data_IF_206462477841
#
_entry.id   IF_206462477841
#
_cell.length_a   1.000
_cell.length_b   1.000
_cell.length_c   1.000
_cell.angle_alpha   90.00
_cell.angle_beta   90.00
_cell.angle_gamma   90.00
#
_symmetry.space_group_name_H-M   'P 1'
#
loop_
_entity.id
_entity.type
_entity.pdbx_description
1 polymer ?
#
# COMPACT_ATOMS: atom_id res chain seq x y z
N UNK A 1 -10.75 1.34 -2.59
CA UNK A 1 -12.07 1.07 -2.69
C UNK A 1 -12.43 2.78 -2.21
N UNK A 2 -13.02 3.98 -3.24
CA UNK A 2 -13.65 5.25 -3.08
C UNK A 2 -14.58 5.19 -1.99
N UNK A 3 -14.90 6.33 -1.01
CA UNK A 3 -16.23 6.34 -0.44
C UNK A 3 -15.93 6.25 1.07
N UNK A 4 -16.16 7.49 2.17
CA UNK A 4 -15.83 7.19 3.49
C UNK A 4 -16.38 6.19 4.25
N UNK A 5 -17.24 5.05 3.68
CA UNK A 5 -17.85 3.62 4.36
C UNK A 5 -16.41 2.67 4.02
N UNK A 6 -15.36 2.87 3.41
CA UNK A 6 -14.55 2.06 3.21
C UNK A 6 -13.12 2.48 3.55
N UNK A 7 -12.74 3.65 4.06
CA UNK A 7 -11.76 3.89 4.68
C UNK A 7 -11.05 3.25 5.65
N UNK A 8 -11.42 2.80 6.07
CA UNK A 8 -11.16 2.03 7.14
C UNK A 8 -11.35 0.31 7.02
N UNK A 9 -11.20 0.01 5.77
CA UNK A 9 -11.40 -1.47 5.85
C UNK A 9 -10.35 -1.86 5.32
N UNK A 10 -9.83 -3.31 5.57
CA UNK A 10 -8.53 -3.96 5.33
C UNK A 10 -8.63 -3.58 3.49
N UNK A 11 -9.38 -3.81 3.29
CA UNK A 11 -8.79 -3.51 1.24
C UNK A 11 -8.18 -2.37 0.89
N UNK A 12 -8.27 -1.62 2.27
CA UNK A 12 -7.62 0.02 2.05
C UNK A 12 -6.43 0.51 2.95
N UNK A 13 -5.24 -0.66 3.47
CA UNK A 13 -5.12 -0.24 4.28
C UNK A 13 -3.56 0.47 3.35
N UNK A 14 -4.05 0.25 1.93
CA UNK A 14 -2.72 0.80 0.74
C UNK A 14 -2.52 2.24 0.36
N UNK A 15 -3.97 2.63 0.65
CA UNK A 15 -4.48 3.97 0.99
C UNK A 15 -4.03 4.70 1.58
N UNK A 16 -4.54 4.28 3.07
CA UNK A 16 -3.76 4.53 4.55
C UNK A 16 -2.47 4.80 4.88
N UNK A 17 -1.66 3.76 3.83
CA UNK A 17 0.00 3.68 3.68
C UNK A 17 0.49 4.83 3.18
N UNK A 18 -0.32 4.80 1.97
CA UNK A 18 0.13 6.23 0.84
C UNK A 18 -0.28 7.47 1.57
N UNK A 19 -1.46 7.54 2.32
CA UNK A 19 -2.01 9.01 3.03
C UNK A 19 -0.86 9.13 3.99
N UNK A 20 -0.74 8.28 4.74
CA UNK A 20 0.65 8.56 5.75
C UNK A 20 2.34 9.27 5.35
N UNK A 21 2.60 8.27 4.71
CA UNK A 21 3.75 8.99 3.39
C UNK A 21 3.26 10.19 2.70
N UNK A 22 2.51 10.56 2.54
CA UNK A 22 1.63 12.18 1.59
C UNK A 22 2.27 12.85 2.98
N UNK A 23 1.28 12.93 4.14
CA UNK A 23 1.46 13.83 5.26
C UNK A 23 2.76 13.68 5.97
N UNK A 24 3.18 13.11 6.66
CA UNK A 24 4.63 12.81 7.23
C UNK A 24 5.84 13.25 6.36
N UNK A 25 5.23 13.57 4.91
CA UNK A 25 7.01 13.83 3.96
C UNK A 25 6.01 15.31 3.23
N UNK A 26 4.88 16.00 3.57
CA UNK A 26 4.62 16.97 3.29
C UNK A 26 4.62 17.10 1.69
N UNK A 27 3.67 16.43 1.40
CA UNK A 27 3.39 16.10 -0.28
C UNK A 27 2.10 17.33 -0.58
N UNK A 28 2.23 17.78 -1.62
CA UNK A 28 1.41 18.75 -2.17
C UNK A 28 -0.26 18.71 -1.96
N UNK A 29 -1.30 19.12 -2.15
CA UNK A 29 -2.52 18.82 -2.00
C UNK A 29 -3.08 17.98 -3.24
N UNK A 30 -3.89 17.00 -2.52
CA UNK A 30 -4.63 15.97 -3.43
C UNK A 30 -5.23 16.67 -4.07
N UNK A 31 -5.27 16.35 -5.57
CA UNK A 31 -5.89 16.86 -6.86
C UNK A 31 -6.71 15.58 -7.73
N UNK A 32 -7.88 16.08 -7.89
CA UNK A 32 -8.85 14.75 -8.81
C UNK A 32 -8.02 14.62 -10.64
N UNK A 33 -7.73 13.80 -10.80
CA UNK A 33 -7.57 13.50 -11.67
C UNK A 33 -6.80 11.60 -12.21
N UNK A 34 -6.60 11.15 -13.19
CA UNK A 34 -6.48 10.40 -13.32
C UNK A 34 -7.09 9.19 -12.92
N UNK A 35 -8.95 9.22 -12.88
CA UNK A 35 -9.69 8.83 -11.92
C UNK A 35 -9.10 8.34 -10.62
N UNK A 36 -8.76 9.28 -10.31
CA UNK A 36 -8.20 9.19 -8.64
C UNK A 36 -8.03 10.40 -8.12
N UNK A 37 -7.28 10.16 -6.25
CA UNK A 37 -7.03 11.48 -6.27
C UNK A 37 -5.39 11.15 -6.12
N UNK A 38 -4.51 12.25 -6.87
CA UNK A 38 -3.06 12.30 -6.42
C UNK A 38 -2.28 13.38 -6.18
N UNK A 39 -1.25 13.69 -5.58
CA UNK A 39 -0.53 14.40 -5.06
C UNK A 39 1.11 14.31 -5.38
N UNK A 40 1.80 15.37 -5.77
CA UNK A 40 3.37 15.47 -5.97
C UNK A 40 4.06 16.24 -4.92
N UNK A 41 5.17 15.41 -4.65
CA UNK A 41 6.29 15.49 -3.39
C UNK A 41 7.40 15.69 -3.49
N UNK A 42 8.21 14.87 -2.66
CA UNK A 42 9.40 14.86 -2.88
C UNK A 42 10.08 13.57 -1.85
N UNK A 43 10.92 12.29 -1.54
CA UNK A 43 11.03 11.91 -0.64
C UNK A 43 12.80 12.05 -1.00
N UNK A 44 13.30 12.78 -0.11
CA UNK A 44 14.65 13.26 -0.11
C UNK A 44 14.60 13.88 -1.36
N UNK A 45 15.82 13.77 -2.69
CA UNK A 45 16.04 14.50 -3.59
C UNK A 45 15.14 13.63 -5.14
N UNK A 46 14.45 12.69 -4.83
CA UNK A 46 13.65 12.11 -6.02
C UNK A 46 11.97 12.72 -6.00
N UNK A 47 11.69 13.20 -7.18
CA UNK A 47 9.90 13.59 -7.05
C UNK A 47 9.19 11.83 -7.34
N UNK A 48 8.15 12.17 -6.37
CA UNK A 48 7.48 11.22 -5.80
C UNK A 48 6.22 11.52 -6.59
N UNK A 49 5.41 10.81 -7.12
CA UNK A 49 4.07 11.01 -7.12
C UNK A 49 3.16 9.79 -6.81
N UNK A 50 1.66 10.34 -5.31
CA UNK A 50 1.53 9.43 -5.02
C UNK A 50 -0.33 9.20 -5.28
N UNK A 51 -0.53 8.10 -5.82
CA UNK A 51 -2.09 8.36 -6.28
C UNK A 51 -2.63 6.98 -5.38
N UNK A 52 -4.23 7.40 -5.43
CA UNK A 52 -5.53 6.93 -4.90
C UNK A 52 -6.42 6.58 -6.06
N UNK A 53 -6.70 5.64 -6.21
CA UNK A 53 -7.95 5.42 -7.30
C UNK A 53 -9.18 5.33 -6.73
N UNK A 54 -9.27 6.07 -7.45
CA UNK A 54 -11.45 6.56 -6.61
C UNK A 54 -12.09 5.77 -7.72
N UNK A 55 -11.44 4.76 -8.45
CA UNK A 55 -12.28 3.46 -9.09
C UNK A 55 -12.36 2.67 -7.96
N UNK A 56 -13.81 1.32 -8.07
CA UNK A 56 -13.60 0.29 -7.62
C UNK A 56 -12.33 -0.73 -7.60
N UNK A 57 -12.02 -1.73 -6.58
CA UNK A 57 -10.65 -2.21 -6.67
C UNK A 57 -10.34 -2.87 -7.82
N UNK A 58 -11.44 -3.63 -8.63
CA UNK A 58 -11.54 -4.17 -9.31
C UNK A 58 -10.86 -3.74 -10.74
N UNK A 59 -11.22 -1.91 -10.49
CA UNK A 59 -11.02 -1.40 -11.75
C UNK A 59 -9.85 -0.18 -11.59
N UNK A 60 -9.22 -0.58 -10.47
CA UNK A 60 -7.52 0.47 -9.90
C UNK A 60 -6.58 0.46 -11.01
N UNK A 61 -6.59 -0.34 -11.88
CA UNK A 61 -5.47 -0.71 -13.17
C UNK A 61 -5.61 0.40 -13.85
N UNK A 62 -7.35 1.23 -14.36
CA UNK A 62 -8.01 2.17 -15.34
C UNK A 62 -7.20 3.54 -14.49
N UNK A 63 -7.23 3.69 -13.34
CA UNK A 63 -6.10 5.22 -12.62
C UNK A 63 -4.80 5.04 -13.13
N UNK A 64 -4.25 3.74 -12.45
CA UNK A 64 -2.89 3.59 -12.19
C UNK A 64 -2.22 3.57 -13.69
N UNK A 65 -2.61 2.98 -14.89
CA UNK A 65 -2.48 3.09 -16.07
C UNK A 65 -2.58 4.43 -16.89
N UNK A 66 -3.93 5.24 -16.49
CA UNK A 66 -3.74 6.56 -17.28
C UNK A 66 -2.60 7.40 -16.67
N UNK A 67 -2.31 7.29 -15.21
CA UNK A 67 -1.13 8.29 -14.80
C UNK A 67 0.13 7.70 -15.05
N UNK A 68 0.32 6.32 -15.49
CA UNK A 68 1.48 5.66 -15.90
C UNK A 68 1.86 6.52 -17.28
N UNK A 69 0.42 6.32 -18.07
CA UNK A 69 0.83 6.80 -19.70
C UNK A 69 0.97 8.43 -19.57
N UNK A 70 0.42 9.49 -18.81
CA UNK A 70 0.53 10.59 -18.71
C UNK A 70 1.68 11.02 -18.83
N UNK A 71 2.71 10.36 -17.79
CA UNK A 71 3.75 10.70 -17.17
C UNK A 71 4.96 10.11 -17.96
N UNK A 72 4.61 8.77 -18.78
CA UNK A 72 5.49 8.20 -19.29
C UNK A 72 6.57 7.45 -18.18
N UNK A 73 5.77 7.06 -17.06
CA UNK A 73 6.10 6.52 -15.77
C UNK A 73 6.27 4.49 -16.79
N UNK A 74 7.67 4.27 -16.38
CA UNK A 74 7.83 2.64 -16.33
C UNK A 74 7.10 1.89 -15.65
N UNK A 75 6.55 0.79 -15.71
CA UNK A 75 5.82 -0.05 -14.67
C UNK A 75 6.71 -0.40 -13.59
N UNK A 76 8.31 -1.14 -14.33
CA UNK A 76 9.54 -0.96 -12.94
C UNK A 76 9.44 0.07 -11.66
N UNK A 77 8.87 1.56 -12.11
CA UNK A 77 9.03 2.61 -11.41
C UNK A 77 7.56 2.97 -10.62
N UNK A 78 7.25 1.67 -10.44
CA UNK A 78 5.90 2.11 -10.21
C UNK A 78 5.76 1.05 -8.56
N UNK A 79 5.44 1.69 -7.62
CA UNK A 79 5.10 0.74 -6.15
C UNK A 79 3.75 0.43 -5.63
N UNK A 80 3.33 -0.19 -5.36
CA UNK A 80 1.38 -0.69 -5.49
C UNK A 80 2.13 -1.41 -4.14
N UNK A 81 1.50 -0.70 -2.78
CA UNK A 81 0.59 -0.96 -1.29
C UNK A 81 -0.60 -1.71 -1.53
N UNK A 82 -0.91 -2.64 -1.44
CA UNK A 82 -1.71 -3.48 -0.83
C UNK A 82 -1.97 -3.99 -0.05
N UNK A 83 -3.03 -4.99 0.26
CA UNK A 83 -3.80 -5.74 1.51
C UNK A 83 -2.94 -7.35 1.25
N UNK A 84 -2.79 -8.01 1.82
CA UNK A 84 -2.07 -9.63 1.89
C UNK A 84 -2.25 -10.55 2.98
N UNK A 85 -3.49 -11.60 2.80
CA UNK A 85 -4.08 -12.29 3.03
C UNK A 85 -3.16 -13.20 3.74
N UNK A 86 -2.14 -14.10 3.18
CA UNK A 86 -1.19 -14.93 3.33
C UNK A 86 0.35 -14.24 4.19
N UNK A 87 0.02 -12.83 4.81
CA UNK A 87 1.10 -12.41 5.63
C UNK A 87 0.05 -11.73 7.51
N UNK A 88 1.12 -12.68 8.27
CA UNK A 88 -0.01 -12.41 9.01
C UNK A 88 -0.07 -10.50 9.68
N UNK A 89 -1.33 -10.09 10.47
CA UNK A 89 -1.24 -9.05 10.48
C UNK A 89 -0.05 -8.24 10.70
N UNK A 90 0.12 -6.94 10.36
CA UNK A 90 1.28 -6.08 10.77
C UNK A 90 2.93 -6.34 10.23
N UNK A 91 2.92 -7.45 9.10
CA UNK A 91 3.74 -7.63 8.34
C UNK A 91 4.04 -7.27 7.36
N UNK A 92 4.88 -6.91 6.89
CA UNK A 92 5.52 -5.97 5.41
C UNK A 92 6.38 -6.85 5.07
N UNK A 93 6.31 -7.20 3.44
CA UNK A 93 7.18 -7.83 2.51
C UNK A 93 7.20 -7.00 1.34
N UNK A 94 8.70 -6.67 0.43
CA UNK A 94 8.54 -6.06 -0.21
C UNK A 94 8.13 -7.51 -1.64
N UNK A 95 7.94 -7.47 -3.15
CA UNK A 95 7.83 -8.38 -4.06
C UNK A 95 7.68 -7.50 -5.23
N UNK A 96 8.58 -7.79 -6.32
CA UNK A 96 9.11 -7.36 -7.57
C UNK A 96 8.49 -8.31 -8.63
N UNK A 97 7.55 -7.97 -9.23
CA UNK A 97 6.75 -8.63 -10.19
C UNK A 97 6.33 -10.18 -9.84
N UNK A 98 4.99 -10.84 -10.51
CA UNK A 98 4.86 -11.91 -10.22
C UNK A 98 2.89 -11.81 -10.26
N UNK A 99 2.21 -13.03 -10.20
CA UNK A 99 0.98 -13.11 -10.25
C UNK A 99 0.33 -12.10 -9.06
N UNK A 100 -1.12 -12.21 -9.22
CA UNK A 100 -1.61 -11.20 -8.70
C UNK A 100 -2.76 -12.30 -7.63
N UNK A 101 -2.56 -13.20 -7.16
CA UNK A 101 -3.00 -14.33 -5.97
C UNK A 101 -4.41 -14.14 -5.65
N UNK A 102 -5.03 -13.59 -6.59
CA UNK A 102 -6.92 -13.91 -6.35
C UNK A 102 -6.74 -11.98 -5.72
N UNK A 103 -6.50 -11.40 -5.60
CA UNK A 103 -6.35 -10.10 -5.57
C UNK A 103 -6.84 -9.13 -7.00
N UNK A 104 -8.02 -8.30 -6.96
CA UNK A 104 -9.02 -7.73 -7.31
C UNK A 104 -7.93 -6.60 -7.98
N UNK A 105 -7.81 -6.25 -7.62
CA UNK A 105 -6.95 -4.43 -7.65
C UNK A 105 -5.95 -4.92 -8.41
N UNK A 106 -4.58 -6.20 -7.87
CA UNK A 106 -3.56 -6.09 -8.75
C UNK A 106 -3.77 -6.65 -10.04
N UNK A 107 -5.37 -7.72 -10.51
CA UNK A 107 -5.40 -8.23 -10.99
C UNK A 107 -6.20 -7.31 -12.54
N UNK A 108 -6.50 -6.24 -11.85
CA UNK A 108 -6.16 -4.74 -12.79
C UNK A 108 -5.12 -4.20 -13.25
N UNK A 109 -4.75 -4.10 -11.73
CA UNK A 109 -3.08 -3.45 -13.10
C UNK A 109 -2.56 -4.20 -13.57
N UNK A 110 -2.23 -5.55 -13.34
CA UNK A 110 -1.73 -6.34 -14.65
C UNK A 110 -2.09 -6.05 -15.67
N UNK A 111 -3.28 -5.82 -16.49
CA UNK A 111 -4.27 -5.84 -17.44
C UNK A 111 -3.67 -4.62 -17.75
N UNK A 112 -3.38 -3.70 -17.05
CA UNK A 112 -3.15 -2.10 -18.09
C UNK A 112 -1.75 -1.65 -18.08
N UNK A 113 -0.58 -2.43 -17.03
CA UNK A 113 0.66 -1.77 -17.16
C UNK A 113 1.44 -3.34 -16.94
N UNK A 114 1.17 -3.89 -17.01
CA UNK A 114 1.87 -5.69 -17.08
C UNK A 114 2.15 -5.92 -15.28
N UNK A 115 2.84 -7.15 -15.23
CA UNK A 115 3.08 -7.61 -13.95
C UNK A 115 4.42 -7.16 -13.69
N UNK A 116 5.62 -6.19 -13.61
CA UNK A 116 6.97 -6.10 -13.78
C UNK A 116 6.45 -4.81 -13.15
N UNK A 117 6.15 -4.67 -11.98
CA UNK A 117 6.35 -3.69 -10.67
C UNK A 117 6.20 -4.07 -9.19
N UNK A 118 6.64 -2.72 -8.40
CA UNK A 118 7.41 -3.36 -7.15
C UNK A 118 5.70 -2.88 -6.61
N UNK A 119 5.96 -4.18 -5.04
CA UNK A 119 4.45 -4.61 -4.84
C UNK A 119 5.38 -4.19 -2.61
N UNK A 120 4.50 -3.53 -1.69
CA UNK A 120 4.30 -3.83 -0.48
C UNK A 120 3.77 -3.94 0.01
N UNK A 121 3.66 -5.64 0.13
CA UNK A 121 2.59 -6.15 1.02
C UNK A 121 2.26 -6.16 2.05
N UNK A 122 1.49 -5.65 2.56
CA UNK A 122 1.00 -5.45 4.06
C UNK A 122 -0.23 -6.46 4.48
N UNK A 123 0.62 -7.19 5.75
CA UNK A 123 -0.69 -8.20 5.77
C UNK A 123 -1.69 -7.78 6.89
N UNK A 124 -2.59 -8.45 6.27
CA UNK A 124 -3.83 -9.03 6.89
C UNK A 124 -4.43 -9.77 7.50
N UNK A 125 -3.98 -10.89 7.57
CA UNK A 125 -4.30 -12.26 8.02
C UNK A 125 -5.26 -12.37 7.01
N UNK A 126 -5.81 -13.89 6.90
CA UNK A 126 -6.74 -14.68 6.61
C UNK A 126 -7.88 -14.90 7.54
N UNK A 127 -8.84 -14.84 7.08
CA UNK A 127 -10.02 -15.22 7.59
C UNK A 127 -10.66 -16.91 7.79
N UNK A 128 -9.29 -17.62 7.58
CA UNK A 128 -9.74 -19.38 7.61
C UNK A 128 -10.27 -19.59 6.30
N UNK A 129 -11.47 -19.62 6.13
CA UNK A 129 -12.38 -19.88 4.93
C UNK A 129 -12.39 -18.57 3.38
N UNK A 130 -12.40 -19.34 2.38
CA UNK A 130 -12.26 -18.85 1.07
C UNK A 130 -13.40 -18.05 0.86
N UNK A 131 -14.92 -18.33 1.00
CA UNK A 131 -15.73 -17.50 1.17
C UNK A 131 -15.89 -16.37 2.04
N UNK A 132 -15.22 -16.12 3.33
CA UNK A 132 -15.35 -15.06 4.13
C UNK A 132 -14.18 -13.92 3.19
N UNK A 133 -13.28 -14.70 2.68
CA UNK A 133 -12.55 -13.44 1.71
C UNK A 133 -13.11 -12.33 1.79
N UNK A 134 -14.11 -12.04 0.93
CA UNK A 134 -14.77 -10.95 0.15
C UNK A 134 -15.40 -10.09 1.38
N UNK A 135 -15.80 -10.35 2.30
CA UNK A 135 -16.63 -9.82 3.63
C UNK A 135 -15.18 -9.50 4.51
N UNK A 136 -14.73 -10.22 5.09
CA UNK A 136 -13.55 -9.90 5.59
C UNK A 136 -12.47 -8.64 5.28
N UNK A 137 -11.91 -8.43 4.03
CA UNK A 137 -11.75 -7.17 3.13
C UNK A 137 -12.16 -5.88 3.28
N UNK A 138 -13.39 -6.31 3.24
CA UNK A 138 -14.28 -4.84 3.25
C UNK A 138 -14.48 -4.70 4.86
N UNK A 139 -14.05 -5.58 5.86
CA UNK A 139 -14.70 -4.83 6.93
C UNK A 139 -13.23 -4.30 7.40
N UNK A 140 -14.06 -3.19 8.72
CA UNK A 140 -13.07 -2.05 9.01
C UNK A 140 -11.62 -2.94 10.03
N UNK A 141 -10.88 -2.42 10.50
CA UNK A 141 -9.96 -2.51 11.59
C UNK A 141 -10.64 -2.30 12.85
N UNK A 142 -10.28 -3.36 13.47
CA UNK A 142 -10.90 -3.42 15.05
C UNK A 142 -9.96 -2.26 15.85
N UNK A 143 -10.30 -1.79 16.59
CA UNK A 143 -9.78 -1.20 17.66
C UNK A 143 -8.30 -2.04 18.77
N UNK A 144 -8.47 -3.04 18.32
CA UNK A 144 -7.04 -3.80 19.24
C UNK A 144 -6.19 -3.76 17.43
N UNK A 145 -6.57 -4.00 16.43
CA UNK A 145 -6.05 -3.86 14.75
C UNK A 145 -5.60 -2.38 15.29
N UNK A 146 -6.10 -1.13 15.33
CA UNK A 146 -5.41 0.17 14.88
C UNK A 146 -4.18 0.13 15.75
N UNK A 147 -4.17 -0.14 17.01
CA UNK A 147 -2.27 -0.09 17.68
C UNK A 147 -1.57 -0.37 16.66
N UNK A 148 -1.58 -1.78 16.05
CA UNK A 148 -0.22 -1.90 15.37
C UNK A 148 -0.17 -1.65 13.78
N UNK A 149 -1.32 -1.16 13.28
CA UNK A 149 -1.61 -0.30 12.42
C UNK A 149 -1.21 0.98 12.02
N UNK A 150 -1.41 1.43 13.09
CA UNK A 150 -0.86 2.82 13.20
C UNK A 150 1.13 2.94 13.15
N UNK A 151 0.82 2.10 13.90
CA UNK A 151 2.44 1.61 14.18
C UNK A 151 3.03 1.13 12.88
N UNK A 152 2.51 0.62 12.64
CA UNK A 152 2.96 0.43 10.67
C UNK A 152 3.23 1.34 9.59
N UNK A 153 2.12 2.20 9.81
CA UNK A 153 1.79 3.24 8.83
C UNK A 153 3.03 3.99 9.14
N UNK A 154 3.23 4.77 9.81
CA UNK A 154 4.04 5.65 10.47
C UNK A 154 5.49 5.02 10.25
N UNK A 155 5.87 4.08 10.65
CA UNK A 155 7.14 3.39 10.01
C UNK A 155 7.45 3.32 8.18
N UNK A 156 6.49 2.61 7.91
CA UNK A 156 6.17 2.99 6.88
C UNK A 156 6.20 4.27 6.56
N UNK A 157 5.40 5.38 6.29
CA UNK A 157 6.03 6.64 6.33
C UNK A 157 7.55 7.20 6.27
N UNK A 158 8.02 6.54 7.00
CA UNK A 158 9.36 7.21 7.95
C UNK A 158 10.37 6.66 7.45
N UNK A 159 10.13 5.39 6.33
CA UNK A 159 10.91 4.69 5.59
C UNK A 159 11.11 4.78 4.43
N UNK A 160 9.71 5.72 3.48
CA UNK A 160 9.48 5.81 2.58
C UNK A 160 10.53 6.01 1.65
N UNK A 161 11.66 6.84 1.78
CA UNK A 161 12.59 7.43 1.28
C UNK A 161 13.35 6.62 0.25
N UNK A 162 13.21 4.98 0.84
CA UNK A 162 14.15 3.72 0.93
C UNK A 162 13.77 3.28 -0.84
N UNK A 163 12.26 2.93 -0.78
CA UNK A 163 11.30 2.91 -2.13
C UNK A 163 11.97 3.67 -2.88
N UNK A 164 12.09 5.29 -3.20
CA UNK A 164 11.86 6.50 -3.78
C UNK A 164 13.45 5.91 -4.60
N UNK A 165 14.87 5.49 -3.63
CA UNK A 165 15.87 5.58 -3.82
C UNK A 165 16.10 4.02 -4.27
N UNK A 166 15.34 3.00 -4.93
CA UNK A 166 15.59 1.65 -5.15
C UNK A 166 15.65 0.78 -3.88
N UNK A 167 15.81 1.07 -2.81
CA UNK A 167 16.97 0.40 -2.08
C UNK A 167 15.54 -0.23 -0.97
N UNK A 168 14.67 -1.20 -1.49
CA UNK A 168 13.72 -1.83 -1.03
C UNK A 168 14.15 -2.90 0.24
N UNK A 169 15.36 -3.44 -0.13
CA UNK A 169 15.90 -4.51 0.93
C UNK A 169 15.90 -3.75 2.87
N UNK A 170 16.55 -2.32 2.38
CA UNK A 170 16.79 -1.54 3.33
C UNK A 170 15.42 -1.49 3.90
N UNK A 171 14.33 -0.46 2.88
CA UNK A 171 13.30 -0.54 3.32
C UNK A 171 12.84 -1.35 4.20
N UNK A 172 12.42 -3.06 3.75
CA UNK A 172 12.05 -3.52 4.31
C UNK A 172 12.70 -4.24 5.93
N UNK A 173 14.06 -4.02 5.53
CA UNK A 173 14.63 -4.24 7.15
C UNK A 173 14.33 -3.01 7.82
N UNK A 174 14.31 -2.44 7.98
CA UNK A 174 13.91 -0.82 8.61
C UNK A 174 12.69 -1.29 9.51
N UNK A 175 11.40 -1.37 8.75
CA UNK A 175 10.11 -2.10 9.40
C UNK A 175 10.06 -3.01 9.90
N UNK A 176 11.28 -4.20 9.91
CA UNK A 176 11.06 -5.56 10.46
C UNK A 176 11.64 -5.24 11.85
N UNK A 177 13.06 -4.68 12.24
CA UNK A 177 13.97 -4.26 13.38
C UNK A 177 12.72 -3.87 14.42
N UNK A 178 11.93 -2.75 14.05
CA UNK A 178 10.84 -2.13 15.32
C UNK A 178 10.02 -3.12 15.73
N UNK A 179 9.80 -4.31 14.86
CA UNK A 179 8.64 -5.52 15.18
C UNK A 179 9.43 -6.79 16.67
N UNK A 180 10.53 -6.23 16.41
CA UNK A 180 11.60 -7.11 17.49
C UNK A 180 11.31 -6.37 18.67
N UNK A 181 12.07 -5.41 18.87
CA UNK A 181 12.30 -4.58 19.95
C UNK A 181 11.30 -4.92 21.03
N UNK A 182 10.05 -4.52 20.34
CA UNK A 182 8.48 -4.22 21.58
C UNK A 182 8.55 -5.89 22.22
N UNK A 183 8.61 -6.96 21.51
CA UNK A 183 8.19 -7.95 22.12
C UNK A 183 9.08 -8.80 23.02
N UNK A 184 10.25 -7.58 23.10
CA UNK A 184 11.05 -7.67 24.76
C UNK A 184 10.80 -7.06 26.09
N UNK A 185 9.86 -6.27 25.72
CA UNK A 185 9.51 -5.21 26.99
C UNK A 185 8.14 -6.06 27.59
N UNK A 186 7.67 -6.82 27.11
CA UNK A 186 6.50 -7.42 27.55
C UNK A 186 6.66 -8.60 28.40
N UNK A 187 7.81 -8.62 28.15
CA UNK A 187 8.43 -9.90 28.81
C UNK A 187 9.64 -9.47 30.62
N UNK A 188 8.82 -8.76 31.52
CA UNK A 188 9.43 -8.62 32.49
C UNK A 188 8.34 -7.80 33.66
#
# INVERSE_FOLDING_TARGET
NPGQQYQMNRHNIGFMAVDEIANANSFGPWRSKFQGLFCEGRLEKQKVIILKPSTFMNLSGQSVGELARFYKINSQDITVFHDELDLTPGKCRFKLSGGHAGHNGLKSIHSHIGENYKRIRLGIGHPGQKDLVSKYVLEDFSKKEQQWLEKLLKKIAAEAAHLANDASEKFINQISLGSKNENKKDIK
#
